data_IF_259492648360
#
_entry.id   IF_259492648360
#
_cell.length_a   1.000
_cell.length_b   1.000
_cell.length_c   1.000
_cell.angle_alpha   90.00
_cell.angle_beta   90.00
_cell.angle_gamma   90.00
#
_symmetry.space_group_name_H-M   'P 1'
#
loop_
_entity.id
_entity.type
_entity.pdbx_description
1 polymer ?
#
# COMPACT_ATOMS: atom_id res chain seq x y z
N UNK A 1 6.16 -2.02 7.60
CA UNK A 1 6.04 -1.85 5.73
C UNK A 1 4.95 -1.29 5.83
N UNK A 2 3.62 -1.99 5.80
CA UNK A 2 2.21 -1.41 5.51
C UNK A 2 2.23 -0.06 5.95
N UNK A 3 2.40 0.61 7.03
CA UNK A 3 2.66 2.35 7.46
C UNK A 3 3.66 2.69 6.68
N UNK A 4 4.14 2.15 5.89
CA UNK A 4 5.37 3.28 4.91
C UNK A 4 4.39 3.18 3.95
N UNK A 5 4.10 2.25 3.24
CA UNK A 5 3.21 2.14 2.32
C UNK A 5 2.13 3.46 2.21
N UNK A 6 1.54 3.35 3.36
CA UNK A 6 0.41 4.02 3.68
C UNK A 6 1.01 5.74 3.70
N UNK A 7 2.39 6.12 4.69
CA UNK A 7 2.59 7.67 4.71
C UNK A 7 3.27 7.62 2.95
N UNK A 8 3.56 7.10 2.31
CA UNK A 8 4.22 7.41 1.01
C UNK A 8 2.60 7.51 -0.07
N UNK A 9 1.62 6.84 0.01
CA UNK A 9 0.76 7.22 -0.66
C UNK A 9 0.41 8.72 0.05
N UNK A 10 0.31 8.76 1.21
CA UNK A 10 -0.12 10.14 1.47
C UNK A 10 1.05 11.33 1.22
N UNK A 11 2.08 11.24 0.96
CA UNK A 11 3.46 12.26 0.06
C UNK A 11 2.97 11.83 -1.21
N UNK A 12 2.02 11.08 -1.76
CA UNK A 12 1.72 10.58 -2.83
C UNK A 12 0.64 12.28 -3.38
N UNK A 13 -0.97 11.65 -2.44
CA UNK A 13 -1.74 12.65 -2.68
C UNK A 13 -1.36 14.03 -2.23
N UNK A 14 -0.53 14.52 -1.43
CA UNK A 14 -0.16 15.79 -1.11
C UNK A 14 0.75 16.81 -2.05
N UNK A 15 1.68 15.77 -3.19
CA UNK A 15 2.43 16.54 -4.12
C UNK A 15 1.13 16.56 -5.14
N UNK A 16 1.26 18.28 -4.97
CA UNK A 16 0.33 19.43 -6.20
C UNK A 16 0.13 19.24 -7.39
N UNK A 17 1.65 18.34 -7.71
CA UNK A 17 1.00 17.37 -9.69
C UNK A 17 0.33 16.34 -9.90
N UNK A 18 -0.14 15.70 -8.67
CA UNK A 18 -0.97 14.88 -8.36
C UNK A 18 -2.65 15.02 -8.11
N UNK A 19 -3.28 14.27 -8.82
CA UNK A 19 -4.78 14.39 -8.29
C UNK A 19 -5.69 13.14 -7.80
N UNK A 20 -4.96 13.06 -6.35
CA UNK A 20 -5.83 11.75 -6.06
C UNK A 20 -4.66 10.62 -5.09
N UNK A 21 -5.20 9.76 -4.95
CA UNK A 21 -4.30 8.47 -4.33
C UNK A 21 -3.63 7.96 -5.14
N UNK A 22 -2.77 7.23 -5.15
CA UNK A 22 -1.99 6.17 -6.46
C UNK A 22 -3.29 5.20 -6.94
N UNK A 23 -3.56 4.81 -8.25
CA UNK A 23 -4.00 4.33 -8.61
C UNK A 23 -3.49 2.69 -9.68
N UNK A 24 -2.39 2.84 -9.30
CA UNK A 24 -0.67 1.70 -9.55
C UNK A 24 -0.25 1.84 -8.57
N UNK A 25 0.23 0.57 -8.56
CA UNK A 25 1.37 0.70 -7.36
C UNK A 25 2.79 1.33 -8.27
N UNK A 26 2.89 1.03 -9.61
CA UNK A 26 4.31 1.88 -10.26
C UNK A 26 4.42 3.01 -10.09
N UNK A 27 3.09 4.07 -9.32
CA UNK A 27 3.29 5.20 -9.10
C UNK A 27 4.02 5.44 -8.06
N UNK A 28 4.15 4.34 -6.97
CA UNK A 28 5.09 4.78 -5.81
C UNK A 28 6.10 3.75 -6.13
N UNK A 29 6.39 2.42 -6.85
CA UNK A 29 7.79 1.98 -6.84
C UNK A 29 8.37 1.61 -8.25
N UNK A 30 8.11 2.79 -9.26
CA UNK A 30 8.35 2.63 -10.15
C UNK A 30 10.06 3.85 -10.75
N UNK A 31 11.14 3.69 -11.04
CA UNK A 31 12.04 4.40 -11.35
C UNK A 31 11.64 5.96 -11.64
N UNK A 32 10.55 6.17 -11.87
CA UNK A 32 10.15 7.51 -11.90
C UNK A 32 9.62 8.55 -10.94
N UNK A 33 9.33 7.32 -9.57
CA UNK A 33 8.78 7.81 -8.45
C UNK A 33 10.91 8.11 -7.99
N UNK A 34 11.17 7.00 -8.13
CA UNK A 34 12.81 7.02 -7.36
C UNK A 34 13.45 8.39 -7.12
N UNK A 35 13.28 9.56 -7.54
CA UNK A 35 13.29 10.85 -6.87
C UNK A 35 12.16 11.59 -6.27
N UNK A 36 11.59 11.07 -6.18
CA UNK A 36 10.30 11.87 -5.09
C UNK A 36 10.05 11.41 -3.61
N UNK A 37 9.82 12.00 -2.73
CA UNK A 37 9.03 11.99 -1.17
C UNK A 37 8.51 10.70 -0.95
N UNK A 38 7.90 10.19 -2.48
CA UNK A 38 7.12 8.97 -1.64
C UNK A 38 7.56 7.98 -2.40
N UNK A 39 8.59 7.60 -3.18
CA UNK A 39 8.99 6.59 -3.15
C UNK A 39 9.17 4.92 -2.02
N UNK A 40 8.66 4.41 -3.03
CA UNK A 40 8.22 2.79 -1.30
C UNK A 40 9.82 2.09 -2.63
N UNK A 41 10.70 1.55 -1.26
CA UNK A 41 11.60 0.39 -1.58
C UNK A 41 11.50 -0.74 -0.85
N UNK A 42 12.69 -1.27 -0.66
CA UNK A 42 12.48 -2.35 0.52
C UNK A 42 11.91 -3.36 1.16
N UNK A 43 10.45 -3.17 0.17
CA UNK A 43 9.16 -3.93 0.37
C UNK A 43 8.72 -4.50 -0.76
N UNK A 44 8.08 -6.15 -0.46
CA UNK A 44 8.11 -6.94 -1.67
C UNK A 44 6.11 -6.23 -1.88
N UNK A 45 5.83 -5.92 -2.80
CA UNK A 45 4.25 -5.77 -3.04
C UNK A 45 3.91 -6.58 -4.04
N UNK A 46 2.68 -7.79 -3.26
CA UNK A 46 2.29 -8.49 -3.85
C UNK A 46 0.37 -8.55 -4.28
N UNK A 47 0.42 -9.58 -5.09
CA UNK A 47 -1.29 -9.43 -5.38
C UNK A 47 -2.13 -10.06 -4.01
N UNK A 48 -1.72 -10.45 -3.17
CA UNK A 48 -2.28 -11.46 -2.01
C UNK A 48 -1.04 -12.12 -1.72
N UNK A 49 -1.45 -12.65 -0.49
CA UNK A 49 -0.69 -13.89 0.51
C UNK A 49 -1.74 -14.19 1.37
N UNK A 50 -1.23 -15.65 1.66
CA UNK A 50 -2.17 -16.29 2.53
C UNK A 50 -1.53 -16.66 3.73
N UNK A 51 -0.27 -16.53 4.10
CA UNK A 51 0.65 -17.33 5.20
C UNK A 51 1.53 -16.11 5.27
N UNK A 52 2.20 -16.13 6.19
CA UNK A 52 2.99 -15.18 6.94
C UNK A 52 4.03 -14.98 5.87
N UNK A 53 4.94 -14.05 5.35
CA UNK A 53 5.96 -14.09 4.80
C UNK A 53 7.05 -14.28 5.55
N UNK A 54 7.70 -15.57 4.76
CA UNK A 54 9.43 -16.18 5.58
C UNK A 54 10.68 -15.51 5.26
N UNK A 55 11.47 -14.96 5.63
CA UNK A 55 12.58 -14.54 5.37
C UNK A 55 12.23 -12.77 3.83
N UNK A 56 13.30 -12.55 4.11
CA UNK A 56 13.77 -11.20 3.10
C UNK A 56 12.92 -10.04 3.61
N UNK A 57 12.34 -9.22 2.66
CA UNK A 57 11.86 -7.63 2.95
C UNK A 57 10.19 -7.91 3.01
N UNK A 58 9.88 -7.25 4.14
CA UNK A 58 8.18 -7.35 4.31
C UNK A 58 7.91 -7.53 3.17
N UNK A 59 6.67 -8.39 3.23
CA UNK A 59 5.18 -8.46 2.05
C UNK A 59 4.56 -7.49 2.19
N UNK A 60 3.64 -6.96 1.13
CA UNK A 60 2.57 -6.11 1.51
C UNK A 60 1.34 -6.54 0.20
N UNK A 61 0.06 -6.37 0.57
CA UNK A 61 -0.84 -6.02 -0.68
C UNK A 61 -1.23 -4.81 -1.02
N UNK A 62 -1.03 -3.74 -1.77
CA UNK A 62 -2.02 -2.46 -2.23
C UNK A 62 -3.34 -2.73 -2.69
N UNK A 63 -4.12 -1.70 -2.35
CA UNK A 63 -5.75 -1.64 -2.72
C UNK A 63 -5.91 -0.39 -3.25
N UNK A 64 -6.65 -0.19 -4.14
CA UNK A 64 -7.44 1.40 -4.12
C UNK A 64 -8.65 1.14 -3.82
N UNK A 65 -9.45 2.43 -2.86
CA UNK A 65 -10.71 2.06 -2.39
C UNK A 65 -11.08 3.03 -3.59
N UNK A 66 -11.02 3.29 -4.63
CA UNK A 66 -11.78 4.67 -5.57
C UNK A 66 -10.61 5.44 -5.74
N UNK A 67 -10.94 6.57 -5.85
CA UNK A 67 -9.82 8.05 -6.03
C UNK A 67 -9.20 8.26 -5.21
N UNK A 68 -10.14 7.81 -3.99
CA UNK A 68 -9.99 8.98 -2.57
C UNK A 68 -9.54 8.06 -1.30
N UNK A 69 -8.96 6.85 -1.64
CA UNK A 69 -8.59 6.23 -0.75
C UNK A 69 -7.60 4.85 -1.18
N UNK A 70 -6.43 4.49 -0.05
CA UNK A 70 -5.94 3.54 -0.29
C UNK A 70 -5.93 2.29 0.97
N UNK A 71 -6.18 1.17 0.63
CA UNK A 71 -5.19 0.21 1.95
C UNK A 71 -4.60 -0.81 1.41
N UNK A 72 -4.24 -1.09 2.49
CA UNK A 72 -2.74 -2.29 2.74
C UNK A 72 -2.78 -3.33 3.71
N UNK A 73 -3.26 -4.25 2.95
CA UNK A 73 -3.09 -5.48 3.47
C UNK A 73 -1.54 -6.15 4.27
N UNK A 74 -1.60 -6.44 5.46
CA UNK A 74 0.21 -6.87 5.81
C UNK A 74 -0.09 -8.37 6.69
N UNK A 75 0.88 -8.76 7.06
CA UNK A 75 0.96 -9.78 8.10
C UNK A 75 1.12 -9.28 9.52
N UNK A 76 0.00 -9.54 10.34
CA UNK A 76 -0.14 -9.27 11.91
C UNK A 76 0.67 -10.47 12.75
N UNK A 77 2.20 -10.26 13.19
CA UNK A 77 2.92 -11.58 13.59
C UNK A 77 2.25 -11.75 14.95
N UNK A 78 1.72 -10.86 15.73
CA UNK A 78 1.13 -10.70 17.00
C UNK A 78 0.05 -11.55 17.22
N UNK A 79 -0.68 -11.55 15.77
CA UNK A 79 -2.00 -12.32 15.81
C UNK A 79 -1.93 -13.65 15.14
N UNK A 80 -0.89 -13.75 14.91
CA UNK A 80 -0.82 -14.38 13.31
C UNK A 80 -1.92 -14.49 12.42
N UNK A 81 -2.00 -13.62 12.14
CA UNK A 81 -3.72 -13.30 11.00
C UNK A 81 -2.81 -12.09 10.06
N UNK A 82 -3.89 -11.95 8.77
CA UNK A 82 -3.90 -11.21 7.60
C UNK A 82 -4.61 -9.28 8.82
N UNK A 83 -3.80 -8.37 8.64
CA UNK A 83 -4.54 -7.14 8.70
C UNK A 83 -4.48 -5.99 8.09
N UNK A 84 -5.32 -5.16 7.77
CA UNK A 84 -5.89 -3.98 6.93
C UNK A 84 -5.26 -2.98 7.82
N UNK A 85 -4.26 -1.83 6.83
CA UNK A 85 -4.56 -0.39 7.31
C UNK A 85 -5.28 0.46 6.04
N UNK A 86 -5.85 1.65 6.36
CA UNK A 86 -6.70 2.43 5.65
C UNK A 86 -6.38 3.45 5.56
N UNK A 87 -6.31 4.61 4.49
CA UNK A 87 -6.38 5.87 4.20
C UNK A 87 -6.81 6.59 3.39
N UNK A 88 -7.39 8.02 3.66
CA UNK A 88 -8.37 8.58 2.67
C UNK A 88 -9.92 7.59 2.71
N UNK A 89 -10.63 7.86 2.32
CA UNK A 89 -12.29 7.19 2.19
C UNK A 89 -12.53 6.16 1.02
N UNK A 90 -13.36 5.58 1.07
CA UNK A 90 -13.76 4.57 0.33
C UNK A 90 -13.56 3.09 0.86
N UNK A 91 -12.07 3.31 1.38
CA UNK A 91 -11.76 1.30 2.05
C UNK A 91 -12.71 1.11 2.94
N UNK A 92 -13.13 -0.38 2.73
CA UNK A 92 -13.65 -1.08 3.68
C UNK A 92 -12.39 -2.01 5.01
N UNK A 93 -12.67 -1.80 5.93
CA UNK A 93 -12.07 -2.30 6.75
C UNK A 93 -11.63 -4.11 6.79
N UNK A 94 -11.90 -4.69 5.80
CA UNK A 94 -12.26 -6.03 5.39
C UNK A 94 -10.78 -5.88 4.80
N UNK A 95 -10.22 -7.08 5.44
CA UNK A 95 -8.97 -7.42 4.67
C UNK A 95 -9.67 -7.77 3.09
N UNK A 96 -8.73 -7.90 2.09
CA UNK A 96 -8.48 -8.32 0.37
C UNK A 96 -9.73 -7.26 -0.04
N UNK A 97 -10.39 -6.54 0.48
CA UNK A 97 -11.35 -5.95 -0.35
C UNK A 97 -10.56 -4.86 -0.92
N UNK A 98 -11.36 -4.29 -1.94
CA UNK A 98 -11.09 -3.06 -2.99
C UNK A 98 -10.25 -3.93 -4.60
N UNK A 99 -9.83 -2.42 -4.88
CA UNK A 99 -9.42 -2.87 -6.39
C UNK A 99 -7.91 -3.25 -6.17
N UNK A 100 -7.44 -3.77 -6.30
CA UNK A 100 -5.77 -4.45 -6.69
C UNK A 100 -5.24 -3.52 -7.24
N UNK A 101 -4.11 -2.82 -6.91
CA UNK A 101 -3.16 -2.14 -7.46
C UNK A 101 -2.03 -2.54 -8.22
#
# INVERSE_FOLDING_TARGET
>A
AASTVIKKAEAYYADGSTTGYPTARTQLTASGASNTPYYVTGINITTAFTSAPTGGPSTVTMYGCGSTGIAVDYWDYSNSTRARITTGSGCSTTVGQGTLL
#
